data_IF_320542172544
#
_entry.id   IF_320542172544
#
_cell.length_a   1.000
_cell.length_b   1.000
_cell.length_c   1.000
_cell.angle_alpha   90.00
_cell.angle_beta   90.00
_cell.angle_gamma   90.00
#
_symmetry.space_group_name_H-M   'P 1'
#
loop_
_entity.id
_entity.type
_entity.pdbx_description
1 polymer ?
#
# COMPACT_ATOMS: atom_id res chain seq x y z
N UNK A 1 -23.45 -4.08 -15.04
CA UNK A 1 -21.45 -3.30 -15.07
C UNK A 1 -21.09 -4.45 -15.65
N UNK A 2 -20.90 -5.10 -16.73
CA UNK A 2 -19.53 -6.12 -16.79
C UNK A 2 -18.49 -5.87 -16.05
N UNK A 3 -18.38 -7.12 -15.09
CA UNK A 3 -16.87 -6.67 -14.41
C UNK A 3 -15.89 -6.42 -15.48
N UNK A 4 -14.69 -5.45 -15.54
CA UNK A 4 -13.48 -5.84 -16.00
C UNK A 4 -12.53 -6.29 -15.22
N UNK A 5 -12.13 -7.67 -15.25
CA UNK A 5 -11.70 -8.55 -14.39
C UNK A 5 -9.83 -8.42 -15.40
N UNK A 6 -9.15 -8.22 -14.36
CA UNK A 6 -7.54 -7.11 -14.56
C UNK A 6 -6.69 -8.61 -14.95
N UNK A 7 -6.31 -8.19 -15.96
CA UNK A 7 -5.03 -9.13 -16.71
C UNK A 7 -4.29 -9.90 -15.71
N UNK A 8 -3.43 -11.32 -15.60
CA UNK A 8 -3.06 -12.30 -15.19
C UNK A 8 -1.51 -11.43 -15.50
N UNK A 9 -1.26 -11.35 -14.20
CA UNK A 9 0.46 -10.68 -13.93
C UNK A 9 1.48 -11.27 -14.85
N UNK A 10 1.14 -12.39 -15.18
CA UNK A 10 2.26 -13.23 -16.54
C UNK A 10 3.10 -14.28 -15.66
N UNK A 11 3.62 -15.15 -16.37
CA UNK A 11 4.49 -16.04 -16.39
C UNK A 11 5.93 -15.37 -15.25
N UNK A 12 6.76 -14.91 -15.85
CA UNK A 12 7.72 -14.28 -15.62
C UNK A 12 7.55 -13.30 -14.38
N UNK A 13 6.25 -12.66 -13.78
CA UNK A 13 6.26 -12.15 -12.35
C UNK A 13 5.95 -13.00 -11.63
N UNK A 14 5.19 -14.14 -11.89
CA UNK A 14 4.85 -15.60 -10.92
C UNK A 14 5.83 -16.05 -10.52
N UNK A 15 6.79 -16.09 -11.88
CA UNK A 15 8.16 -16.93 -10.82
C UNK A 15 9.17 -16.15 -9.85
N UNK A 16 8.99 -14.67 -10.27
CA UNK A 16 9.91 -13.62 -9.57
C UNK A 16 9.07 -13.92 -8.28
N UNK A 17 7.91 -13.76 -8.25
CA UNK A 17 7.66 -13.68 -6.80
C UNK A 17 7.40 -14.99 -6.10
N UNK A 18 7.32 -16.14 -6.40
CA UNK A 18 7.71 -17.53 -6.36
C UNK A 18 8.99 -17.48 -5.84
N UNK A 19 9.85 -17.05 -6.66
CA UNK A 19 11.63 -16.90 -5.82
C UNK A 19 11.59 -16.17 -4.38
N UNK A 20 11.11 -15.18 -4.40
CA UNK A 20 11.20 -14.13 -3.51
C UNK A 20 10.53 -14.98 -2.24
N UNK A 21 9.59 -15.68 -2.53
CA UNK A 21 9.14 -16.22 -1.24
C UNK A 21 9.36 -17.35 -0.86
N UNK A 22 10.13 -18.18 -1.96
CA UNK A 22 11.24 -18.99 -1.46
C UNK A 22 12.40 -18.24 -0.65
N UNK A 23 12.82 -17.62 -1.04
CA UNK A 23 14.08 -16.74 -0.41
C UNK A 23 13.76 -16.51 0.93
N UNK A 24 12.49 -15.90 0.94
CA UNK A 24 12.46 -15.57 2.91
C UNK A 24 12.40 -16.76 3.73
N UNK A 25 11.28 -17.81 2.95
CA UNK A 25 11.63 -19.05 3.73
C UNK A 25 12.46 -19.41 4.37
N UNK A 26 13.42 -19.82 2.90
CA UNK A 26 15.20 -20.25 2.81
C UNK A 26 15.67 -19.64 3.89
N UNK A 27 15.54 -18.31 4.21
CA UNK A 27 16.08 -17.13 4.54
C UNK A 27 15.55 -17.85 6.68
N UNK A 28 14.60 -17.63 6.48
CA UNK A 28 13.88 -18.20 8.08
C UNK A 28 14.50 -19.29 8.46
N UNK A 29 14.34 -20.56 7.29
CA UNK A 29 15.09 -21.53 7.92
C UNK A 29 16.36 -22.15 8.35
N UNK A 30 17.52 -21.48 7.68
CA UNK A 30 18.93 -20.84 7.21
C UNK A 30 18.96 -20.37 8.57
N UNK A 31 17.94 -19.53 9.13
CA UNK A 31 18.77 -18.67 10.38
C UNK A 31 18.16 -19.23 11.82
N UNK A 32 17.11 -20.05 11.55
CA UNK A 32 17.14 -21.32 13.04
C UNK A 32 18.17 -22.50 12.55
N UNK A 33 18.84 -22.96 11.77
CA UNK A 33 19.47 -23.92 11.17
C UNK A 33 21.21 -23.50 12.37
N UNK A 34 21.13 -22.02 11.81
CA UNK A 34 22.55 -21.55 12.24
C UNK A 34 22.52 -21.00 13.58
N UNK A 35 21.32 -21.26 14.19
CA UNK A 35 21.02 -21.21 15.80
C UNK A 35 21.24 -22.35 16.48
N UNK A 36 20.99 -23.73 15.93
CA UNK A 36 20.90 -24.61 16.47
C UNK A 36 21.97 -25.01 16.14
N UNK A 37 22.80 -24.96 15.41
CA UNK A 37 24.17 -25.99 15.01
C UNK A 37 24.88 -24.97 13.56
N UNK A 38 25.44 -24.10 14.21
CA UNK A 38 26.73 -23.42 14.19
C UNK A 38 27.17 -23.58 12.47
N UNK A 39 27.44 -25.21 12.96
CA UNK A 39 29.05 -26.13 12.38
C UNK A 39 28.42 -26.46 11.01
N UNK A 40 27.31 -26.94 11.03
CA UNK A 40 26.49 -27.21 9.66
C UNK A 40 26.57 -26.19 8.91
N UNK A 41 27.52 -25.60 8.09
CA UNK A 41 27.75 -24.65 7.34
C UNK A 41 26.85 -24.83 5.83
N UNK A 42 26.81 -25.96 5.58
CA UNK A 42 26.44 -26.75 4.13
C UNK A 42 24.64 -27.04 4.27
N UNK A 43 24.39 -26.82 5.42
CA UNK A 43 22.58 -27.38 5.53
C UNK A 43 22.34 -25.80 5.56
N UNK A 44 22.77 -24.77 6.21
CA UNK A 44 22.64 -22.98 5.47
C UNK A 44 22.90 -23.15 4.36
N UNK A 45 23.92 -23.57 3.62
CA UNK A 45 23.73 -23.31 2.05
C UNK A 45 22.87 -23.49 1.62
N UNK A 46 22.50 -24.91 1.53
CA UNK A 46 21.20 -25.38 0.66
C UNK A 46 19.97 -25.07 1.24
N UNK A 47 19.50 -23.92 2.26
CA UNK A 47 18.57 -24.21 2.83
C UNK A 47 18.07 -22.27 2.42
N UNK A 48 19.45 -21.31 1.76
CA UNK A 48 19.40 -19.98 1.60
C UNK A 48 19.06 -20.34 -0.09
N UNK A 49 19.81 -20.98 -0.89
CA UNK A 49 19.77 -21.49 -2.46
C UNK A 49 19.13 -22.22 -2.91
N UNK A 50 18.37 -22.98 -1.95
CA UNK A 50 17.59 -24.20 -2.85
C UNK A 50 15.57 -24.12 -2.78
N UNK A 51 15.53 -23.49 -1.84
CA UNK A 51 13.98 -23.07 -1.67
C UNK A 51 13.42 -21.88 -2.61
N UNK A 52 13.85 -20.75 -3.07
CA UNK A 52 14.03 -19.85 -4.72
C UNK A 52 13.44 -20.37 -5.30
N UNK A 53 14.03 -21.14 -6.12
CA UNK A 53 13.85 -22.28 -6.98
C UNK A 53 12.85 -23.21 -6.95
N UNK A 54 13.05 -23.85 -6.27
CA UNK A 54 11.36 -25.03 -5.79
C UNK A 54 10.28 -24.02 -5.30
N UNK A 55 10.33 -23.28 -4.97
CA UNK A 55 9.26 -22.26 -4.42
C UNK A 55 8.79 -21.28 -6.05
N UNK A 56 9.86 -21.17 -6.82
CA UNK A 56 9.50 -20.62 -8.19
C UNK A 56 9.05 -21.36 -8.83
N UNK A 57 9.35 -22.58 -9.29
CA UNK A 57 8.90 -23.65 -10.16
C UNK A 57 7.08 -24.01 -9.46
N UNK A 58 7.20 -24.24 -8.86
CA UNK A 58 5.79 -25.00 -7.52
C UNK A 58 4.70 -24.06 -7.52
N UNK A 59 5.24 -22.30 -7.29
CA UNK A 59 4.17 -21.55 -6.70
C UNK A 59 4.16 -21.05 -8.22
N UNK A 60 4.80 -20.40 -9.14
CA UNK A 60 5.09 -19.61 -9.93
C UNK A 60 4.21 -19.17 -11.11
N UNK A 61 3.59 -20.86 -11.31
CA UNK A 61 2.63 -21.02 -12.43
C UNK A 61 0.99 -20.68 -11.94
N UNK A 62 1.24 -21.14 -10.76
CA UNK A 62 -0.24 -20.49 -9.88
C UNK A 62 -0.24 -18.73 -9.55
N UNK A 63 0.83 -17.94 -9.13
CA UNK A 63 1.02 -16.64 -8.90
C UNK A 63 0.74 -16.16 -10.11
N UNK A 64 1.33 -16.94 -11.41
CA UNK A 64 0.88 -16.17 -12.91
C UNK A 64 -0.26 -15.95 -13.04
N UNK A 65 -1.55 -17.21 -12.83
CA UNK A 65 -2.62 -16.73 -13.29
C UNK A 65 -3.29 -16.28 -11.49
N UNK A 66 -2.76 -15.04 -10.85
CA UNK A 66 -3.01 -14.05 -9.88
C UNK A 66 -3.31 -12.72 -11.02
N UNK A 67 -4.45 -11.94 -10.60
CA UNK A 67 -5.26 -11.13 -11.71
C UNK A 67 -4.53 -9.63 -10.80
N UNK A 68 -3.85 -9.07 -11.89
CA UNK A 68 -3.74 -7.26 -11.33
C UNK A 68 -4.99 -7.01 -10.59
N UNK A 69 -4.86 -6.14 -9.60
CA UNK A 69 -6.30 -5.56 -9.26
C UNK A 69 -6.33 -4.56 -10.11
N UNK A 70 -7.77 -4.63 -10.51
CA UNK A 70 -8.67 -3.98 -11.76
C UNK A 70 -8.23 -2.18 -12.19
N UNK A 71 -7.72 -1.66 -10.41
CA UNK A 71 -7.12 0.09 -10.50
C UNK A 71 -6.31 0.45 -10.56
N UNK A 72 -5.32 -0.26 -11.53
CA UNK A 72 -4.39 0.24 -11.19
C UNK A 72 -3.51 1.09 -12.19
N UNK A 73 -4.39 1.33 -13.90
CA UNK A 73 -4.36 1.73 -14.69
C UNK A 73 -4.44 2.96 -14.95
N UNK A 74 -4.97 3.50 -14.09
CA UNK A 74 -4.76 5.42 -14.05
C UNK A 74 -3.65 5.46 -13.58
N UNK A 75 -2.74 6.58 -13.46
CA UNK A 75 -1.58 7.38 -12.86
C UNK A 75 -2.60 8.05 -11.88
N UNK A 76 -3.05 7.67 -10.78
CA UNK A 76 -3.74 8.53 -10.03
C UNK A 76 -3.43 9.57 -9.73
N UNK A 77 -1.48 10.09 -9.37
CA UNK A 77 -1.03 11.58 -9.70
C UNK A 77 -1.44 12.11 -10.43
N UNK A 78 -1.35 11.27 -11.65
CA UNK A 78 -1.90 12.44 -13.20
C UNK A 78 -3.01 13.07 -12.87
N UNK A 79 -4.11 12.08 -13.07
CA UNK A 79 -5.66 12.29 -12.62
C UNK A 79 -5.59 13.44 -11.51
N UNK A 80 -5.02 13.35 -10.21
CA UNK A 80 -5.08 14.14 -9.37
C UNK A 80 -4.16 15.34 -9.66
N UNK A 81 -3.19 15.72 -10.56
CA UNK A 81 -2.64 16.94 -11.17
C UNK A 81 -3.53 16.95 -11.79
N UNK A 82 -4.24 16.68 -12.92
CA UNK A 82 -5.02 17.12 -13.82
C UNK A 82 -6.07 17.61 -13.18
N UNK A 83 -6.96 17.12 -12.16
CA UNK A 83 -7.82 17.75 -11.77
C UNK A 83 -7.91 19.12 -10.81
N UNK A 84 -6.42 19.12 -10.20
CA UNK A 84 -6.06 19.95 -9.59
C UNK A 84 -5.26 21.41 -9.65
N UNK A 85 -5.02 21.16 -11.32
CA UNK A 85 -4.34 21.93 -11.94
C UNK A 85 -4.83 23.56 -12.00
N UNK A 86 -6.22 23.07 -11.99
CA UNK A 86 -7.00 24.61 -12.03
C UNK A 86 -6.57 25.55 -10.64
N UNK A 87 -6.32 25.21 -9.80
CA UNK A 87 -6.12 25.56 -8.35
C UNK A 87 -4.76 26.34 -8.52
N UNK A 88 -3.38 25.95 -9.42
CA UNK A 88 -2.20 26.28 -9.58
C UNK A 88 -2.35 28.03 -9.51
N UNK A 89 -1.63 28.09 -8.12
CA UNK A 89 -1.01 29.34 -7.92
C UNK A 89 0.23 30.05 -8.06
N UNK A 90 1.32 29.30 -8.61
CA UNK A 90 2.16 29.49 -9.13
C UNK A 90 3.56 30.02 -8.11
N UNK A 91 4.55 30.59 -8.75
CA UNK A 91 6.08 30.51 -8.24
C UNK A 91 5.92 31.11 -6.73
N UNK A 92 6.40 30.65 -5.60
CA UNK A 92 6.27 30.54 -4.47
C UNK A 92 5.07 30.64 -3.25
N UNK A 93 3.84 30.14 -3.88
CA UNK A 93 2.62 29.55 -3.27
C UNK A 93 2.53 27.95 -4.16
N UNK A 94 1.51 27.75 -3.92
CA UNK A 94 0.77 26.71 -4.05
C UNK A 94 0.91 26.04 -4.86
N UNK A 95 1.46 24.74 -5.60
CA UNK A 95 1.38 24.10 -7.29
C UNK A 95 1.46 23.06 -6.82
N UNK A 96 0.58 22.85 -8.29
CA UNK A 96 0.37 21.23 -8.44
C UNK A 96 1.78 19.90 -8.58
N UNK A 97 2.58 20.54 -9.35
CA UNK A 97 3.39 19.65 -9.50
C UNK A 97 4.49 19.22 -8.10
N UNK A 98 4.81 20.60 -7.15
CA UNK A 98 5.79 20.39 -5.96
C UNK A 98 4.81 19.76 -5.04
N UNK A 99 3.47 20.20 -4.49
CA UNK A 99 2.27 20.36 -3.21
C UNK A 99 1.58 18.84 -3.51
N UNK A 100 1.98 18.08 -4.77
CA UNK A 100 1.20 16.98 -5.12
C UNK A 100 2.11 15.74 -5.35
N UNK A 101 2.28 14.77 -4.76
CA UNK A 101 3.15 13.55 -4.58
C UNK A 101 2.43 12.39 -4.77
N UNK A 102 2.78 11.50 -4.62
CA UNK A 102 2.38 9.69 -4.48
C UNK A 102 3.43 9.43 -3.24
N UNK A 103 2.54 8.65 -2.44
CA UNK A 103 3.23 7.82 -1.43
C UNK A 103 2.84 6.37 -1.65
N UNK A 104 2.90 5.99 -3.08
CA UNK A 104 2.69 4.74 -3.16
C UNK A 104 1.11 4.60 -4.21
N UNK A 105 0.74 3.98 -3.03
CA UNK A 105 -1.04 3.85 -3.59
C UNK A 105 -2.10 4.90 -3.17
N UNK A 106 -1.14 6.21 -2.35
CA UNK A 106 -2.25 7.46 -2.12
C UNK A 106 -1.75 8.38 -2.60
N UNK A 107 -2.61 9.34 -2.62
CA UNK A 107 -2.05 10.43 -2.65
C UNK A 107 -2.14 11.32 -1.99
N UNK A 108 -0.92 12.37 -2.22
CA UNK A 108 -0.57 13.10 -0.66
C UNK A 108 -0.53 14.64 -1.18
N UNK A 109 -1.69 15.10 -0.31
CA UNK A 109 -1.44 17.02 -1.00
C UNK A 109 -1.09 17.52 -0.13
N UNK A 110 -0.03 18.53 -0.13
CA UNK A 110 0.27 19.47 0.84
C UNK A 110 -0.71 20.94 0.67
N UNK A 111 -1.27 21.21 1.98
CA UNK A 111 -1.82 22.12 1.63
C UNK A 111 -1.20 23.16 2.47
N UNK A 112 -0.05 23.63 2.49
CA UNK A 112 0.64 24.99 2.86
C UNK A 112 0.39 25.80 2.01
N UNK A 113 0.89 27.37 2.37
CA UNK A 113 1.10 28.15 1.88
C UNK A 113 -0.19 28.24 -0.02
N UNK A 114 -1.37 27.53 0.42
CA UNK A 114 -2.57 27.51 -0.59
C UNK A 114 -3.65 28.61 0.18
N UNK A 115 -4.01 29.33 -0.78
CA UNK A 115 -5.41 30.38 -0.33
C UNK A 115 -6.32 30.06 -0.26
N UNK A 116 -7.01 29.22 -1.35
CA UNK A 116 -8.15 28.54 -1.48
C UNK A 116 -8.16 26.96 -1.07
N UNK A 117 -8.07 27.16 -0.05
CA UNK A 117 -7.98 25.48 0.45
C UNK A 117 -9.40 24.79 0.55
N UNK A 118 -10.25 25.68 0.75
CA UNK A 118 -11.95 24.72 0.51
C UNK A 118 -12.02 24.31 -0.35
N UNK A 119 -12.13 25.07 -1.97
CA UNK A 119 -11.57 24.43 -3.37
C UNK A 119 -10.93 23.38 -3.57
N UNK A 120 -9.61 23.17 -3.32
CA UNK A 120 -8.60 22.23 -3.63
C UNK A 120 -9.20 20.83 -2.40
N UNK A 121 -9.65 20.91 -1.35
CA UNK A 121 -10.25 19.74 -0.88
C UNK A 121 -11.27 19.46 -1.26
N UNK A 122 -12.31 20.11 -1.65
CA UNK A 122 -13.24 19.67 -2.24
C UNK A 122 -13.57 18.91 -3.76
N UNK A 123 -12.48 19.79 -4.30
CA UNK A 123 -12.10 19.25 -5.69
C UNK A 123 -11.44 17.69 -5.20
N UNK A 124 -10.52 17.58 -4.49
CA UNK A 124 -9.55 16.50 -4.28
C UNK A 124 -10.12 15.37 -3.01
N UNK A 125 -11.51 15.65 -3.13
CA UNK A 125 -12.23 14.50 -2.09
C UNK A 125 -12.73 13.53 -3.45
N UNK A 126 -13.24 14.34 -4.73
CA UNK A 126 -13.53 13.56 -5.88
C UNK A 126 -12.54 12.09 -6.09
N UNK A 127 -11.34 12.48 -5.67
CA UNK A 127 -10.28 11.19 -5.92
C UNK A 127 -10.31 10.57 -4.79
N UNK A 128 -11.08 10.61 -3.37
CA UNK A 128 -11.38 9.74 -2.56
C UNK A 128 -12.26 8.98 -2.73
N UNK A 129 -13.07 8.73 -3.61
CA UNK A 129 -13.58 7.45 -4.26
C UNK A 129 -12.67 6.31 -4.30
N UNK A 130 -12.02 6.91 -5.44
CA UNK A 130 -11.20 5.69 -6.03
C UNK A 130 -9.77 5.30 -5.34
N UNK A 131 -8.92 6.57 -4.97
CA UNK A 131 -7.98 6.25 -4.04
C UNK A 131 -7.76 6.92 -2.79
N UNK A 132 -6.97 6.96 -1.73
CA UNK A 132 -6.45 7.24 -0.25
C UNK A 132 -5.92 8.56 -0.76
N UNK A 133 -7.13 9.81 -0.35
CA UNK A 133 -6.25 10.92 -0.58
C UNK A 133 -5.66 11.67 0.91
N UNK A 134 -4.34 12.02 0.97
CA UNK A 134 -3.39 12.44 2.34
C UNK A 134 -3.28 13.60 2.27
N UNK A 135 -4.55 14.95 3.37
CA UNK A 135 -4.29 16.26 3.48
C UNK A 135 -3.15 16.64 4.49
N UNK A 136 -1.53 17.11 4.09
CA UNK A 136 -0.90 17.12 4.88
C UNK A 136 -1.67 19.29 5.18
N UNK A 137 -1.35 19.13 6.55
CA UNK A 137 -2.11 20.52 7.41
C UNK A 137 -1.57 20.79 8.57
N UNK A 138 -0.42 19.68 9.13
CA UNK A 138 0.64 20.38 9.87
C UNK A 138 0.10 19.84 11.12
N UNK A 139 0.21 20.29 12.26
CA UNK A 139 -0.16 20.01 13.78
C UNK A 139 -1.19 20.88 14.51
N UNK A 140 -1.47 22.38 13.37
CA UNK A 140 -2.35 22.64 14.08
C UNK A 140 -2.95 23.24 15.80
N UNK A 141 -1.01 23.39 15.94
CA UNK A 141 -0.90 24.66 17.37
C UNK A 141 -0.40 25.33 17.17
N UNK A 142 -0.59 26.16 17.74
CA UNK A 142 -0.22 28.13 18.15
C UNK A 142 1.55 28.16 17.57
N UNK A 143 1.72 27.50 17.52
CA UNK A 143 3.41 27.44 17.17
C UNK A 143 3.70 26.41 15.71
N UNK A 144 2.33 26.46 15.18
CA UNK A 144 2.90 25.73 13.71
C UNK A 144 2.18 27.17 12.91
N UNK A 145 3.56 27.46 11.51
CA UNK A 145 3.09 28.64 10.43
C UNK A 145 1.53 28.97 10.34
N UNK A 146 0.53 27.83 10.50
CA UNK A 146 -0.81 27.91 9.91
C UNK A 146 -1.56 27.07 10.87
N UNK A 147 -1.59 28.13 12.21
CA UNK A 147 -2.64 26.97 12.58
C UNK A 147 -3.91 26.99 12.40
N UNK A 148 -4.81 27.44 11.72
CA UNK A 148 -6.08 27.47 11.57
C UNK A 148 -6.37 26.37 10.27
N UNK A 149 -5.21 26.35 9.49
CA UNK A 149 -5.58 25.29 8.24
C UNK A 149 -5.83 23.75 8.69
N UNK A 150 -5.79 23.62 9.83
CA UNK A 150 -6.02 21.62 10.14
C UNK A 150 -7.72 22.12 9.91
N UNK A 151 -8.13 23.34 10.95
CA UNK A 151 -9.45 23.30 11.34
C UNK A 151 -10.23 23.69 10.26
N UNK A 152 -10.12 23.98 9.20
CA UNK A 152 -10.89 24.62 7.83
C UNK A 152 -10.70 23.07 7.32
N UNK A 153 -9.98 22.66 6.96
CA UNK A 153 -9.65 21.20 6.41
C UNK A 153 -10.41 19.77 7.13
N UNK A 154 -10.78 20.50 8.15
CA UNK A 154 -11.69 19.51 9.14
C UNK A 154 -13.06 19.73 8.77
N UNK A 155 -13.27 20.75 9.15
CA UNK A 155 -14.97 21.03 8.78
C UNK A 155 -15.54 20.80 7.49
N UNK A 156 -14.57 21.22 6.54
CA UNK A 156 -14.91 20.69 4.59
C UNK A 156 -15.06 19.12 4.64
N UNK A 157 -14.40 18.41 5.23
CA UNK A 157 -13.64 16.80 5.39
C UNK A 157 -15.20 16.20 6.23
N UNK A 158 -15.68 16.68 6.83
CA UNK A 158 -16.68 16.27 7.91
C UNK A 158 -17.67 16.83 7.62
N UNK A 159 -18.21 17.99 6.40
CA UNK A 159 -18.93 18.02 6.23
C UNK A 159 -19.65 17.52 4.63
N UNK A 160 -18.79 16.79 4.10
CA UNK A 160 -18.99 16.13 3.17
C UNK A 160 -18.69 13.81 3.21
N UNK A 161 -17.80 13.92 4.33
CA UNK A 161 -17.08 12.37 4.25
C UNK A 161 -17.49 11.49 5.46
N UNK A 162 -18.50 10.64 5.37
CA UNK A 162 -18.20 9.46 6.49
C UNK A 162 -17.50 9.68 7.60
N UNK A 163 -17.62 9.30 8.54
CA UNK A 163 -16.87 8.99 9.87
C UNK A 163 -15.28 7.85 9.29
N UNK A 164 -16.48 6.89 8.63
CA UNK A 164 -15.49 5.41 8.78
C UNK A 164 -14.38 5.40 7.48
N UNK A 165 -14.84 6.76 6.68
CA UNK A 165 -13.84 6.94 5.80
C UNK A 165 -12.46 8.28 6.00
N UNK A 166 -12.48 8.79 6.84
CA UNK A 166 -11.78 9.51 7.25
C UNK A 166 -10.78 9.23 8.92
N UNK A 167 -10.08 9.18 8.81
CA UNK A 167 -8.36 9.01 9.76
C UNK A 167 -7.86 10.22 9.77
N UNK A 168 -7.56 10.91 11.31
CA UNK A 168 -6.91 12.11 11.66
C UNK A 168 -5.81 11.07 12.37
N UNK A 169 -4.76 12.16 11.68
CA UNK A 169 -3.15 11.80 11.79
C UNK A 169 -2.42 13.09 12.75
N UNK A 170 -1.53 12.89 13.12
CA UNK A 170 -0.65 14.09 14.10
C UNK A 170 -0.19 15.29 12.86
N UNK A 171 0.08 15.22 11.92
CA UNK A 171 0.61 16.00 10.77
C UNK A 171 -0.89 16.39 9.18
N UNK A 172 -1.77 15.33 9.33
CA UNK A 172 -2.23 14.59 8.03
C UNK A 172 -3.94 14.40 8.11
N UNK A 173 -4.98 14.58 6.97
CA UNK A 173 -6.30 14.09 7.43
C UNK A 173 -6.04 13.46 6.25
N UNK A 174 -6.94 11.72 6.63
CA UNK A 174 -6.27 10.96 5.33
C UNK A 174 -8.27 10.22 4.88
N UNK A 175 -8.72 10.33 3.98
CA UNK A 175 -10.10 9.89 3.31
C UNK A 175 -9.39 8.84 2.60
N UNK A 176 -10.28 8.16 2.78
CA UNK A 176 -9.82 6.24 2.36
C UNK A 176 -11.20 6.48 1.30
N UNK A 177 -10.96 5.42 0.06
CA UNK A 177 -12.05 5.10 -0.89
C UNK A 177 -13.40 3.99 0.14
N UNK A 178 -14.41 4.41 -0.63
CA UNK A 178 -15.19 3.31 0.08
C UNK A 178 -14.49 2.20 0.10
N UNK A 179 -14.41 1.02 0.97
CA UNK A 179 -14.39 -0.12 0.95
C UNK A 179 -15.43 -0.90 0.48
N UNK A 180 -14.94 -1.09 -1.06
CA UNK A 180 -15.86 -2.10 -1.99
C UNK A 180 -16.27 -3.26 -1.25
N UNK A 181 -17.23 -3.24 -1.57
CA UNK A 181 -17.56 -5.02 -0.86
C UNK A 181 -16.44 -6.39 -1.40
N UNK A 182 -15.73 -6.51 -2.43
CA UNK A 182 -15.06 -6.98 -3.45
C UNK A 182 -13.60 -6.49 -2.43
N UNK A 183 -13.00 -5.44 -2.35
CA UNK A 183 -12.01 -5.44 -1.66
C UNK A 183 -11.84 -6.07 0.06
N UNK A 184 -13.03 -5.55 0.80
CA UNK A 184 -12.98 -6.85 1.76
C UNK A 184 -13.11 -7.93 1.59
N UNK A 185 -13.93 -8.64 0.78
CA UNK A 185 -14.03 -10.29 0.46
C UNK A 185 -12.25 -10.74 0.16
N UNK A 186 -11.92 -9.77 -0.57
CA UNK A 186 -10.63 -10.24 -0.72
C UNK A 186 -9.53 -10.03 0.03
N UNK A 187 -9.40 -9.12 1.17
CA UNK A 187 -8.57 -9.33 2.36
C UNK A 187 -8.86 -10.46 3.24
N UNK A 188 -10.34 -10.60 3.59
CA UNK A 188 -10.58 -11.66 4.23
C UNK A 188 -10.36 -13.10 3.63
N UNK A 189 -10.34 -13.32 1.74
CA UNK A 189 -9.78 -14.27 1.59
C UNK A 189 -8.12 -14.47 1.42
N UNK A 190 -7.35 -13.03 1.21
CA UNK A 190 -5.73 -13.30 2.02
C UNK A 190 -6.10 -13.43 3.40
N UNK A 191 -6.65 -13.00 4.44
CA UNK A 191 -6.52 -13.20 6.04
C UNK A 191 -6.03 -14.96 6.18
N UNK A 192 -7.89 -15.36 5.47
CA UNK A 192 -7.68 -16.83 5.32
C UNK A 192 -6.25 -17.68 5.25
N UNK A 193 -6.20 -17.24 4.05
CA UNK A 193 -4.96 -18.12 3.36
C UNK A 193 -3.35 -18.01 4.32
N UNK A 194 -3.54 -16.42 5.03
CA UNK A 194 -2.52 -16.65 5.87
C UNK A 194 -2.14 -17.26 6.80
N UNK A 195 -3.68 -17.26 7.70
CA UNK A 195 -4.10 -18.44 9.05
C UNK A 195 -3.71 -19.92 8.47
N UNK A 196 -4.03 -20.51 7.50
CA UNK A 196 -3.69 -21.78 6.80
C UNK A 196 -2.22 -22.13 6.86
N UNK A 197 -1.84 -20.73 5.92
CA UNK A 197 -0.34 -21.24 5.95
C UNK A 197 0.64 -21.35 7.35
N UNK A 198 0.12 -20.93 8.20
CA UNK A 198 0.92 -20.59 9.68
C UNK A 198 0.93 -22.12 10.66
N UNK A 199 0.34 -23.03 10.18
CA UNK A 199 0.49 -24.31 11.06
C UNK A 199 1.89 -25.12 10.08
N UNK A 200 1.67 -24.79 8.46
CA UNK A 200 2.57 -25.48 7.98
C UNK A 200 4.10 -24.55 7.91
N UNK A 201 4.56 -23.15 8.24
CA UNK A 201 5.67 -22.89 8.91
C UNK A 201 5.94 -23.25 9.60
N UNK A 202 5.07 -23.36 10.75
CA UNK A 202 5.42 -23.98 12.52
C UNK A 202 5.83 -24.97 12.12
N UNK A 203 5.52 -25.93 11.47
CA UNK A 203 5.79 -27.34 11.47
C UNK A 203 6.96 -27.66 11.12
N UNK A 204 7.41 -27.19 9.56
CA UNK A 204 8.80 -26.57 8.80
C UNK A 204 9.87 -26.62 10.11
N UNK A 205 9.48 -25.44 11.22
CA UNK A 205 10.09 -25.02 11.82
C UNK A 205 10.99 -25.60 12.88
N UNK A 206 9.59 -26.44 13.21
CA UNK A 206 10.05 -27.58 14.33
C UNK A 206 10.55 -28.57 14.05
N UNK A 207 10.46 -29.21 12.74
CA UNK A 207 11.12 -30.27 11.82
C UNK A 207 13.01 -30.13 11.62
N UNK A 208 12.92 -28.66 11.52
CA UNK A 208 14.53 -28.22 11.45
C UNK A 208 14.87 -27.75 13.21
N UNK A 209 14.65 -27.71 13.82
CA UNK A 209 15.06 -27.74 15.38
C UNK A 209 15.33 -28.92 15.96
N UNK A 210 14.76 -29.85 15.15
CA UNK A 210 14.71 -31.67 15.48
C UNK A 210 16.05 -32.12 15.53
N UNK A 211 16.46 -31.83 14.56
CA UNK A 211 17.61 -31.99 13.34
C UNK A 211 19.19 -31.47 14.35
#
# INVERSE_FOLDING_TARGET
MTEQKGEPVGLRMGLQAGALIGLYLGFSLATISVLTDAEEIKRTIYLICLPPFIVSILLGPFLAKRRRPVKLSKKPLEEARELLTRFNEGQGSWRVLSHISSDGMNIRIDLHNLKNIEGVVEAALELADTTTVKFIVGKGNAKSTSPELRDRVLSVVESKVNILRRTRKVKSIEVSPEKTREYNEYQSKLNKVLFTLLPIVSFLAWLEMKK
#
